data_IF_880845458266
#
_entry.id   IF_880845458266
#
_cell.length_a   1.000
_cell.length_b   1.000
_cell.length_c   1.000
_cell.angle_alpha   90.00
_cell.angle_beta   90.00
_cell.angle_gamma   90.00
#
_symmetry.space_group_name_H-M   'P 1'
#
loop_
_entity.id
_entity.type
_entity.pdbx_description
1 polymer ?
#
# COMPACT_ATOMS: atom_id res chain seq x y z
N UNK A 1 -9.05 7.77 10.54
CA UNK A 1 -9.20 7.09 9.42
C UNK A 1 -9.74 7.76 8.34
N UNK A 2 -9.00 8.06 7.32
CA UNK A 2 -9.83 9.07 6.17
C UNK A 2 -10.81 8.92 5.43
N UNK A 3 -12.26 9.75 5.58
CA UNK A 3 -13.50 9.22 4.98
C UNK A 3 -13.49 8.53 3.45
N UNK A 4 -13.89 7.81 3.25
CA UNK A 4 -14.02 7.41 1.70
C UNK A 4 -14.42 8.39 0.59
N UNK A 5 -15.04 9.22 1.32
CA UNK A 5 -15.69 11.07 0.53
C UNK A 5 -14.76 11.53 -0.03
N UNK A 6 -13.97 11.69 1.48
CA UNK A 6 -12.59 12.73 1.20
C UNK A 6 -11.43 11.90 0.39
N UNK A 7 -11.23 10.54 0.45
CA UNK A 7 -10.34 9.96 -0.43
C UNK A 7 -10.84 9.91 -2.05
N UNK A 8 -12.22 9.74 -2.16
CA UNK A 8 -12.48 10.05 -3.74
C UNK A 8 -12.28 11.39 -4.25
N UNK A 9 -13.04 12.33 -3.20
CA UNK A 9 -12.70 13.63 -3.51
C UNK A 9 -11.24 14.14 -4.11
N UNK A 10 -10.27 13.47 -3.14
CA UNK A 10 -8.68 14.07 -3.68
C UNK A 10 -8.45 13.20 -4.83
N UNK A 11 -9.36 11.41 -4.98
CA UNK A 11 -8.70 11.28 -6.30
C UNK A 11 -9.02 12.09 -7.75
N UNK A 12 -10.52 11.69 -7.77
CA UNK A 12 -11.09 12.99 -8.72
C UNK A 12 -10.23 14.54 -9.06
N UNK A 13 -9.69 15.24 -8.10
CA UNK A 13 -8.80 16.43 -7.88
C UNK A 13 -7.46 16.01 -8.78
N UNK A 14 -6.92 14.52 -8.08
CA UNK A 14 -5.48 14.27 -8.42
C UNK A 14 -5.40 13.93 -9.81
N UNK A 15 -6.42 13.50 -10.61
CA UNK A 15 -7.06 12.74 -11.87
C UNK A 15 -7.25 13.80 -13.06
N UNK A 16 -7.64 14.76 -12.59
CA UNK A 16 -8.30 16.02 -13.52
C UNK A 16 -7.54 16.28 -14.21
N UNK A 17 -6.20 15.93 -14.54
CA UNK A 17 -4.72 16.71 -15.03
C UNK A 17 -3.57 15.74 -14.73
N UNK A 18 -2.79 15.26 -16.13
CA UNK A 18 -1.85 14.61 -15.98
C UNK A 18 -0.48 14.62 -15.37
N UNK A 19 0.13 13.87 -14.39
CA UNK A 19 1.27 14.42 -13.72
C UNK A 19 2.08 15.40 -14.51
N UNK A 20 2.42 15.03 -15.35
CA UNK A 20 2.97 15.76 -16.38
C UNK A 20 2.83 17.58 -16.78
N UNK A 21 1.32 17.96 -16.43
CA UNK A 21 1.17 19.03 -16.72
C UNK A 21 1.23 19.97 -15.44
N UNK A 22 1.59 19.04 -14.19
CA UNK A 22 1.93 19.55 -12.50
C UNK A 22 3.42 19.86 -12.13
N UNK A 23 4.05 18.77 -12.85
CA UNK A 23 5.23 18.72 -12.29
C UNK A 23 6.23 18.60 -13.44
N UNK A 24 6.87 19.70 -14.02
CA UNK A 24 7.99 19.61 -14.68
C UNK A 24 9.27 19.11 -14.57
N UNK A 25 9.55 18.32 -13.22
CA UNK A 25 10.26 17.77 -13.19
C UNK A 25 10.57 16.40 -13.42
N UNK A 26 10.97 16.04 -14.43
CA UNK A 26 11.19 14.41 -15.15
C UNK A 26 12.14 13.95 -14.56
N UNK A 27 12.99 14.25 -13.75
CA UNK A 27 13.58 13.22 -12.49
C UNK A 27 12.94 12.17 -11.77
N UNK A 28 11.46 12.81 -11.17
CA UNK A 28 11.18 12.06 -10.54
C UNK A 28 9.71 11.46 -10.91
N UNK A 29 9.74 10.09 -10.68
CA UNK A 29 8.84 8.70 -11.01
C UNK A 29 7.22 9.88 -11.05
N UNK A 30 6.47 9.38 -12.54
CA UNK A 30 5.32 10.37 -12.49
C UNK A 30 3.78 9.35 -12.13
N UNK A 31 2.83 9.56 -11.36
CA UNK A 31 1.70 8.49 -11.59
C UNK A 31 0.73 8.34 -12.50
N UNK A 32 0.37 7.55 -13.18
CA UNK A 32 -0.83 7.37 -13.80
C UNK A 32 -2.31 7.83 -13.19
N UNK A 33 -2.88 8.05 -13.77
CA UNK A 33 -4.57 7.15 -13.43
C UNK A 33 -4.50 6.35 -12.69
N UNK A 34 -4.07 5.00 -12.96
CA UNK A 34 -4.02 4.03 -12.57
C UNK A 34 -3.36 3.89 -11.46
N UNK A 35 -1.87 4.84 -10.88
CA UNK A 35 -1.27 4.83 -9.92
C UNK A 35 -2.75 5.20 -8.36
N UNK A 36 -2.93 6.58 -9.27
CA UNK A 36 -3.70 7.12 -7.94
C UNK A 36 -5.39 6.28 -7.46
N UNK A 37 -5.48 5.75 -8.38
CA UNK A 37 -6.87 4.52 -8.05
C UNK A 37 -5.86 3.35 -7.00
N UNK A 38 -4.80 2.99 -7.51
CA UNK A 38 -4.80 2.27 -6.03
C UNK A 38 -3.84 2.74 -4.98
N UNK A 39 -3.44 3.97 -5.24
CA UNK A 39 -3.01 4.64 -4.25
C UNK A 39 -4.83 4.57 -2.88
N UNK A 40 -5.42 5.21 -3.63
CA UNK A 40 -7.18 5.44 -2.79
C UNK A 40 -7.15 4.69 -2.18
N UNK A 41 -7.28 2.42 -3.36
CA UNK A 41 -7.78 1.94 -2.62
C UNK A 41 -6.77 0.95 -1.79
N UNK A 42 -5.65 1.49 -1.43
CA UNK A 42 -4.40 1.49 -0.24
C UNK A 42 -5.06 2.00 0.84
N UNK A 43 -5.12 3.47 1.07
CA UNK A 43 -5.77 4.09 1.78
C UNK A 43 -6.95 3.77 2.60
N UNK A 44 -7.69 3.50 1.75
CA UNK A 44 -9.20 2.55 2.42
C UNK A 44 -9.19 1.38 2.87
N UNK A 45 -7.73 0.75 2.25
CA UNK A 45 -7.57 -0.63 2.89
C UNK A 45 -7.39 -1.28 4.46
N UNK A 46 -8.45 -2.05 4.40
CA UNK A 46 -8.14 -3.02 6.27
C UNK A 46 -7.81 -3.96 6.23
N UNK A 47 -6.58 -4.76 6.42
CA UNK A 47 -6.21 -5.95 6.44
C UNK A 47 -7.30 -6.63 7.85
N UNK A 48 -8.37 -7.77 7.45
CA UNK A 48 -9.19 -8.18 7.90
C UNK A 48 -8.94 -9.32 9.02
N UNK A 49 -7.09 -9.67 9.30
CA UNK A 49 -6.46 -10.42 9.64
C UNK A 49 -7.21 -12.06 9.45
N UNK A 50 -7.44 -12.05 8.06
CA UNK A 50 -7.66 -13.66 7.83
C UNK A 50 -7.10 -14.71 7.66
N UNK A 51 -5.15 -14.44 8.12
CA UNK A 51 -4.52 -15.09 7.90
C UNK A 51 -3.72 -15.52 6.17
N UNK A 52 -4.79 -15.60 5.80
CA UNK A 52 -4.41 -16.10 3.72
C UNK A 52 -3.44 -15.68 3.49
N UNK A 53 -2.70 -14.17 3.10
CA UNK A 53 -1.79 -13.41 3.06
C UNK A 53 -0.78 -13.95 3.74
N UNK A 54 -0.57 -14.34 5.09
CA UNK A 54 0.68 -14.68 5.56
C UNK A 54 0.41 -16.53 5.78
N UNK A 55 -0.08 -17.12 5.00
CA UNK A 55 0.02 -18.46 5.07
C UNK A 55 0.01 -19.21 3.51
N UNK A 56 0.04 -18.07 2.49
CA UNK A 56 -0.30 -18.48 1.21
C UNK A 56 0.38 -17.52 -0.11
N UNK A 57 1.22 -16.58 0.86
CA UNK A 57 1.69 -15.46 0.23
C UNK A 57 3.29 -15.58 -0.48
N UNK A 58 3.85 -14.94 -1.68
CA UNK A 58 5.05 -14.89 -2.16
C UNK A 58 6.10 -14.41 -0.83
N UNK A 59 7.10 -14.82 -1.60
CA UNK A 59 8.55 -14.57 -0.58
C UNK A 59 8.56 -13.03 -0.15
N UNK A 60 8.33 -12.58 1.04
CA UNK A 60 8.75 -11.82 1.60
C UNK A 60 10.17 -11.14 1.91
N UNK A 61 10.03 -10.10 0.36
CA UNK A 61 11.70 -9.29 0.82
C UNK A 61 11.65 -8.37 1.87
N UNK A 62 12.84 -8.51 2.42
CA UNK A 62 12.91 -7.23 3.52
C UNK A 62 14.12 -6.15 2.84
N UNK A 63 14.07 -5.04 3.32
CA UNK A 63 15.08 -3.77 3.03
C UNK A 63 16.25 -3.82 4.72
N UNK A 64 16.79 -3.18 4.39
CA UNK A 64 17.71 -3.02 5.81
C UNK A 64 17.07 -2.39 6.55
N UNK A 65 15.92 -1.52 6.35
CA UNK A 65 15.10 -0.53 7.45
C UNK A 65 14.14 -1.70 8.38
N UNK A 66 13.38 -2.55 7.05
CA UNK A 66 12.74 -3.47 7.76
C UNK A 66 12.72 -4.65 9.00
N UNK A 67 14.35 -4.74 8.53
CA UNK A 67 14.91 -5.76 9.49
C UNK A 67 15.22 -5.05 11.06
N UNK A 68 15.56 -3.71 10.54
CA UNK A 68 15.68 -3.09 11.91
C UNK A 68 14.69 -2.43 12.95
N UNK A 69 13.66 -2.04 11.91
CA UNK A 69 12.34 -1.66 12.60
C UNK A 69 11.65 -3.15 13.39
N UNK A 70 11.69 -4.51 12.71
CA UNK A 70 11.15 -5.68 13.14
C UNK A 70 12.57 -5.94 14.67
N UNK A 71 14.00 -5.61 14.60
CA UNK A 71 14.62 -5.56 15.56
C UNK A 71 13.98 -4.80 17.05
N UNK A 72 13.85 -3.49 16.74
CA UNK A 72 13.09 -2.72 17.27
C UNK A 72 11.70 -3.07 18.38
N UNK A 73 10.77 -3.61 17.57
CA UNK A 73 9.86 -4.16 17.67
C UNK A 73 9.23 -4.87 18.98
N UNK A 74 10.60 -6.60 18.65
CA UNK A 74 11.08 -7.31 18.85
C UNK A 74 11.62 -7.36 20.47
N UNK A 75 12.56 -5.62 20.95
CA UNK A 75 13.74 -5.28 21.68
C UNK A 75 14.63 -6.64 21.39
N UNK A 76 14.77 -6.93 20.24
CA UNK A 76 16.50 -7.97 20.37
C UNK A 76 17.73 -6.97 19.62
N UNK A 77 19.13 -7.09 19.70
CA UNK A 77 20.16 -6.71 18.66
C UNK A 77 19.62 -7.12 17.55
N UNK A 78 19.96 -6.15 16.56
CA UNK A 78 19.73 -6.30 15.11
C UNK A 78 20.65 -7.37 14.18
N UNK A 79 21.73 -7.85 14.80
CA UNK A 79 22.31 -9.06 14.20
C UNK A 79 21.35 -10.48 14.78
N UNK A 80 21.22 -10.51 16.16
CA UNK A 80 19.95 -11.19 16.39
C UNK A 80 18.61 -11.72 15.42
N UNK A 81 18.39 -10.44 15.16
CA UNK A 81 17.42 -10.74 14.20
C UNK A 81 17.84 -10.71 12.70
N UNK A 82 18.19 -10.17 12.12
CA UNK A 82 19.21 -10.56 10.48
C UNK A 82 19.24 -12.26 10.27
N UNK A 83 20.39 -13.10 11.76
CA UNK A 83 20.23 -14.18 11.69
C UNK A 83 19.00 -14.95 11.92
N UNK A 84 17.88 -14.84 12.91
CA UNK A 84 17.33 -15.48 12.93
C UNK A 84 16.08 -15.41 11.91
N UNK A 85 15.92 -14.23 11.24
CA UNK A 85 14.60 -13.65 10.64
C UNK A 85 14.94 -13.56 8.69
N UNK A 86 16.33 -13.37 8.72
CA UNK A 86 17.04 -13.40 7.22
C UNK A 86 17.48 -14.06 6.64
N UNK A 87 17.34 -14.93 5.36
CA UNK A 87 18.36 -15.25 4.22
C UNK A 87 18.62 -14.53 3.31
N UNK A 88 19.43 -14.54 2.53
CA UNK A 88 19.87 -14.02 1.41
C UNK A 88 18.78 -14.65 0.28
N UNK A 89 18.24 -13.90 -1.13
CA UNK A 89 17.34 -13.92 -1.89
C UNK A 89 18.36 -14.74 -2.97
N UNK A 90 18.05 -15.91 -3.30
CA UNK A 90 18.74 -16.97 -4.51
C UNK A 90 19.02 -16.55 -5.75
N UNK A 91 18.29 -15.47 -5.85
CA UNK A 91 18.45 -14.95 -7.46
C UNK A 91 19.14 -13.93 -7.33
N UNK A 92 19.40 -12.96 -6.24
CA UNK A 92 19.48 -10.86 -6.21
C UNK A 92 20.24 -11.05 -5.06
N UNK A 93 21.85 -11.20 -5.57
CA UNK A 93 23.10 -10.66 -4.42
C UNK A 93 22.74 -9.42 -3.89
N UNK A 94 22.99 -9.29 -2.29
CA UNK A 94 22.75 -8.33 -1.63
C UNK A 94 21.42 -8.69 -1.00
N UNK A 95 20.07 -8.85 -1.24
CA UNK A 95 18.94 -8.94 -0.73
C UNK A 95 18.47 -9.67 0.01
N UNK A 96 17.77 -9.92 0.48
CA UNK A 96 17.47 -10.22 2.02
C UNK A 96 15.51 -10.96 2.00
N UNK A 97 15.67 -12.24 2.41
CA UNK A 97 14.33 -12.36 2.15
C UNK A 97 14.15 -13.11 3.74
N UNK A 98 12.67 -13.05 4.16
CA UNK A 98 11.91 -13.92 4.96
C UNK A 98 12.36 -15.16 5.36
N UNK A 99 12.77 -15.14 6.31
CA UNK A 99 12.85 -16.77 6.55
C UNK A 99 11.98 -17.64 7.32
N UNK A 100 11.37 -18.42 6.39
CA UNK A 100 10.51 -19.83 6.83
C UNK A 100 8.94 -18.49 6.58
N UNK A 101 8.53 -18.33 5.53
CA UNK A 101 7.08 -17.94 5.63
C UNK A 101 6.07 -18.04 5.36
N UNK A 102 5.68 -19.12 4.69
CA UNK A 102 4.68 -20.05 4.83
C UNK A 102 4.46 -21.28 6.11
N UNK A 103 3.69 -21.54 7.21
CA UNK A 103 3.21 -20.09 7.11
C UNK A 103 4.12 -19.18 8.32
N UNK A 104 3.64 -17.65 8.08
CA UNK A 104 4.26 -16.45 8.56
C UNK A 104 4.20 -17.04 9.87
N UNK A 105 5.60 -16.45 10.65
CA UNK A 105 6.32 -16.90 12.08
C UNK A 105 5.41 -15.74 12.89
N UNK A 106 5.37 -14.90 12.39
CA UNK A 106 4.36 -13.64 12.80
C UNK A 106 2.96 -13.64 13.07
N UNK A 107 2.37 -14.08 12.33
CA UNK A 107 0.81 -14.49 12.11
C UNK A 107 1.08 -15.48 13.45
N UNK A 108 0.07 -14.93 14.32
CA UNK A 108 -0.68 -16.10 15.53
C UNK A 108 -1.78 -16.49 15.26
N UNK A 109 -2.07 -17.94 14.80
CA UNK A 109 -3.24 -18.47 14.05
C UNK A 109 -4.41 -18.41 15.19
N UNK A 110 -4.14 -18.24 16.55
CA UNK A 110 -5.29 -18.62 18.03
C UNK A 110 -5.89 -17.11 17.97
N UNK A 111 -5.63 -15.90 18.00
CA UNK A 111 -5.27 -14.26 18.46
C UNK A 111 -5.49 -13.97 16.57
N UNK A 112 -5.49 -14.44 15.40
CA UNK A 112 -5.95 -13.98 14.49
C UNK A 112 -5.03 -12.69 13.85
N UNK A 113 -3.68 -12.55 14.20
CA UNK A 113 -3.43 -11.07 14.09
C UNK A 113 -2.20 -11.58 13.80
N UNK A 114 -1.11 -10.17 13.10
CA UNK A 114 0.07 -10.62 13.01
C UNK A 114 0.68 -9.91 14.40
N UNK A 115 1.97 -10.23 14.85
CA UNK A 115 2.57 -10.34 16.28
C UNK A 115 3.32 -8.63 16.09
N UNK A 116 3.68 -8.08 14.89
CA UNK A 116 4.82 -7.25 14.50
C UNK A 116 3.77 -6.40 13.67
N UNK A 117 2.44 -6.22 14.09
CA UNK A 117 1.51 -5.65 12.53
C UNK A 117 1.72 -4.44 12.17
N UNK A 118 2.48 -3.22 13.12
CA UNK A 118 2.95 -1.53 13.17
C UNK A 118 4.57 -1.98 12.83
N UNK A 119 5.18 -2.89 12.88
CA UNK A 119 6.42 -3.02 12.23
C UNK A 119 6.61 -4.10 11.15
N UNK A 120 5.50 -4.44 10.00
CA UNK A 120 5.31 -5.14 9.37
C UNK A 120 6.41 -4.57 8.18
N UNK A 121 7.36 -5.47 7.22
CA UNK A 121 7.76 -5.10 6.18
C UNK A 121 7.41 -4.70 5.24
N UNK A 122 8.06 -3.82 4.68
CA UNK A 122 7.41 -3.07 3.50
C UNK A 122 6.87 -3.48 1.96
N UNK A 123 7.16 -4.89 1.59
CA UNK A 123 6.14 -5.83 1.00
C UNK A 123 4.64 -6.09 1.64
N UNK A 124 4.82 -6.18 2.97
CA UNK A 124 3.31 -6.62 3.70
C UNK A 124 2.20 -5.18 4.01
N UNK A 125 3.40 -3.93 3.84
CA UNK A 125 2.68 -2.86 3.94
C UNK A 125 1.85 -2.44 2.81
N UNK A 126 2.55 -2.66 1.44
CA UNK A 126 2.33 -1.98 0.23
C UNK A 126 1.07 -3.18 -0.43
N UNK A 127 1.23 -4.37 0.58
CA UNK A 127 0.21 -5.33 -0.12
C UNK A 127 -1.08 -4.58 0.05
N UNK A 128 -2.63 -4.94 -0.42
CA UNK A 128 -2.54 -5.78 -1.76
C UNK A 128 -2.63 -4.60 -2.90
N UNK A 129 -2.13 -3.29 -3.18
CA UNK A 129 -2.41 -2.36 -4.45
C UNK A 129 -1.00 -2.11 -4.55
N UNK A 130 0.03 -1.77 -4.09
CA UNK A 130 0.81 -0.78 -4.40
C UNK A 130 1.92 -1.74 -4.72
N UNK A 131 3.11 -1.68 -5.57
CA UNK A 131 4.25 -2.21 -5.99
C UNK A 131 4.20 -3.12 -7.05
N UNK A 132 4.50 -4.28 -6.05
CA UNK A 132 4.69 -5.61 -7.59
C UNK A 132 3.20 -6.15 -7.28
N UNK A 133 2.11 -5.55 -6.62
CA UNK A 133 0.91 -6.32 -6.62
C UNK A 133 0.01 -5.93 -7.50
N UNK A 134 0.18 -4.42 -7.99
CA UNK A 134 -1.02 -4.59 -8.91
C UNK A 134 -0.29 -4.17 -10.74
N UNK A 135 -0.97 -3.72 -11.10
CA UNK A 135 -0.83 -3.64 -12.58
C UNK A 135 -0.46 -1.72 -12.93
N UNK A 136 0.58 -1.71 -14.60
CA UNK A 136 0.21 -0.92 -14.88
C UNK A 136 -0.85 0.08 -15.88
N UNK A 137 -1.42 -0.86 -16.32
CA UNK A 137 -2.82 -0.74 -17.05
C UNK A 137 -4.02 -0.58 -16.60
N UNK A 138 -3.97 -1.23 -15.02
CA UNK A 138 -5.51 -1.26 -14.20
C UNK A 138 -5.44 -1.78 -12.53
N UNK A 139 -6.32 -1.18 -12.19
CA UNK A 139 -6.37 -1.62 -10.71
C UNK A 139 -6.29 -3.03 -10.44
N UNK A 140 -5.85 -3.63 -10.07
CA UNK A 140 -5.76 -5.58 -10.02
C UNK A 140 -6.56 -6.09 -8.66
N UNK A 141 -7.78 -6.60 -8.33
CA UNK A 141 -8.23 -6.93 -7.02
C UNK A 141 -7.90 -8.21 -6.59
N UNK A 142 -7.28 -8.43 -5.44
CA UNK A 142 -6.78 -9.71 -4.70
C UNK A 142 -7.89 -10.02 -4.18
N UNK A 143 -9.03 -10.95 -5.46
CA UNK A 143 -10.30 -12.10 -5.11
C UNK A 143 -10.00 -12.54 -3.51
N UNK A 144 -9.03 -13.30 -3.33
CA UNK A 144 -8.76 -14.52 -1.83
C UNK A 144 -8.63 -13.07 -0.53
N UNK A 145 -8.50 -11.67 -1.01
CA UNK A 145 -8.35 -10.89 -0.06
C UNK A 145 -9.67 -9.71 -0.19
N UNK A 146 -10.72 -10.56 1.51
CA UNK A 146 -12.11 -9.55 1.28
C UNK A 146 -11.68 -8.19 2.10
N UNK A 147 -10.54 -8.09 2.15
CA UNK A 147 -10.35 -6.72 2.65
C UNK A 147 -9.73 -5.66 1.00
N UNK A 148 -9.30 -6.12 -0.05
CA UNK A 148 -9.13 -5.59 -1.30
C UNK A 148 -10.45 -5.18 -1.87
N UNK A 149 -11.10 -6.31 -1.85
CA UNK A 149 -12.27 -6.29 -2.59
C UNK A 149 -13.34 -5.24 -1.65
N UNK A 150 -13.42 -5.12 -0.12
CA UNK A 150 -13.94 -4.19 -0.20
C UNK A 150 -13.96 -2.84 0.36
N UNK A 151 -12.43 -2.33 0.11
CA UNK A 151 -11.87 -0.92 -0.72
C UNK A 151 -12.05 -0.39 -1.54
N UNK A 152 -12.10 -1.66 -2.58
CA UNK A 152 -12.38 -1.06 -3.96
C UNK A 152 -14.05 -0.61 -4.22
N UNK A 153 -14.58 -1.02 -3.45
CA UNK A 153 -16.33 -1.56 -3.45
C UNK A 153 -16.49 0.02 -2.80
N UNK A 154 -15.97 0.58 -1.57
CA UNK A 154 -15.86 1.80 -0.74
C UNK A 154 -15.93 2.52 -1.73
N UNK A 155 -14.74 2.67 -2.21
CA UNK A 155 -13.75 3.65 -3.11
C UNK A 155 -14.69 3.79 -4.31
N UNK A 156 -15.46 2.97 -5.11
CA UNK A 156 -16.37 2.98 -6.16
C UNK A 156 -17.38 4.11 -6.15
N UNK A 157 -17.94 3.12 -4.58
CA UNK A 157 -19.38 3.97 -4.39
C UNK A 157 -19.16 5.75 -3.83
N UNK A 158 -17.86 5.70 -3.09
CA UNK A 158 -17.85 7.15 -2.47
C UNK A 158 -17.46 8.35 -4.15
N UNK A 159 -16.91 7.28 -5.02
CA UNK A 159 -16.33 8.36 -6.07
C UNK A 159 -18.20 8.85 -6.86
N UNK A 160 -18.99 7.37 -7.51
CA UNK A 160 -20.36 7.19 -7.34
C UNK A 160 -21.14 8.61 -6.93
N UNK A 161 -21.36 8.71 -5.84
CA UNK A 161 -21.82 9.38 -4.80
C UNK A 161 -21.67 10.61 -5.09
N UNK A 162 -20.02 11.05 -5.35
CA UNK A 162 -19.66 12.85 -5.69
C UNK A 162 -20.20 12.84 -7.06
N UNK A 163 -19.94 11.82 -7.76
CA UNK A 163 -20.54 12.08 -9.12
C UNK A 163 -22.27 12.77 -9.57
N UNK A 164 -22.95 12.00 -8.77
CA UNK A 164 -24.28 12.11 -8.71
C UNK A 164 -24.79 13.06 -7.47
N UNK A 165 -24.06 13.69 -6.57
CA UNK A 165 -24.01 14.79 -6.01
C UNK A 165 -24.64 15.97 -6.78
N UNK A 166 -25.65 16.46 -6.75
CA UNK A 166 -25.88 17.86 -7.49
C UNK A 166 -25.43 19.02 -7.02
N UNK A 167 -24.73 19.05 -5.78
CA UNK A 167 -23.73 20.30 -5.49
C UNK A 167 -22.36 20.20 -5.91
N UNK A 168 -21.79 18.61 -6.39
CA UNK A 168 -20.53 18.45 -7.16
C UNK A 168 -20.07 19.25 -8.06
N UNK A 169 -18.90 20.01 -7.75
CA UNK A 169 -18.37 20.49 -9.38
C UNK A 169 -17.46 19.99 -9.49
N UNK A 170 -17.10 19.29 -10.68
CA UNK A 170 -15.60 18.76 -11.25
C UNK A 170 -14.62 19.27 -11.87
N UNK A 171 -14.82 20.84 -11.43
CA UNK A 171 -14.10 21.94 -12.03
C UNK A 171 -13.08 22.05 -10.66
N UNK A 172 -11.60 21.77 -11.05
CA UNK A 172 -10.58 21.89 -10.14
C UNK A 172 -9.52 22.84 -10.38
N UNK A 173 -8.95 23.53 -9.64
CA UNK A 173 -8.01 24.69 -10.26
C UNK A 173 -7.19 24.14 -9.68
N UNK A 174 -5.52 24.48 -10.31
CA UNK A 174 -4.14 24.22 -10.43
C UNK A 174 -3.54 23.30 -8.93
N UNK A 175 -3.96 24.92 -8.07
CA UNK A 175 -3.39 24.45 -6.41
C UNK A 175 -4.18 23.02 -6.10
N UNK A 176 -5.81 23.10 -6.24
CA UNK A 176 -6.50 21.81 -5.53
C UNK A 176 -5.96 20.29 -6.21
N UNK A 177 -5.56 20.59 -7.50
CA UNK A 177 -4.96 19.16 -8.37
C UNK A 177 -3.80 18.96 -7.94
N UNK A 178 -2.64 20.25 -7.57
CA UNK A 178 -1.47 20.13 -6.94
C UNK A 178 -1.36 19.20 -5.69
N UNK A 179 -2.37 19.93 -4.78
CA UNK A 179 -2.31 19.34 -3.53
C UNK A 179 -2.64 18.19 -2.97
N UNK A 180 -3.69 17.56 -3.79
CA UNK A 180 -4.35 16.17 -4.19
C UNK A 180 -3.30 15.08 -5.07
N UNK A 181 -2.13 15.80 -5.85
CA UNK A 181 -1.44 14.70 -6.00
C UNK A 181 -0.11 14.59 -5.22
N UNK A 182 0.13 15.87 -4.64
CA UNK A 182 1.34 15.76 -3.35
C UNK A 182 0.75 15.00 -2.05
N UNK A 183 -0.54 14.84 -1.72
CA UNK A 183 -1.39 14.38 -0.50
C UNK A 183 -0.94 12.99 -0.84
N UNK A 184 -0.82 12.09 -2.64
CA UNK A 184 -1.27 10.87 -2.68
C UNK A 184 0.94 10.20 -2.65
N UNK A 185 1.45 11.34 -2.74
CA UNK A 185 3.33 11.32 -2.81
C UNK A 185 2.80 10.77 -1.19
N UNK A 186 2.76 11.65 -0.34
CA UNK A 186 3.06 11.70 1.13
C UNK A 186 2.32 10.20 1.53
N UNK A 187 1.13 10.13 1.19
CA UNK A 187 0.76 8.50 1.30
C UNK A 187 1.69 7.28 1.18
N UNK A 188 2.05 7.35 0.10
CA UNK A 188 3.33 6.58 -0.45
C UNK A 188 4.65 6.53 0.09
N UNK A 189 4.84 7.79 0.67
CA UNK A 189 6.53 7.86 1.40
C UNK A 189 5.77 7.59 2.97
N UNK A 190 4.72 7.06 3.38
CA UNK A 190 4.54 6.71 4.84
C UNK A 190 4.19 5.32 4.33
N UNK A 191 4.10 4.37 3.25
CA UNK A 191 4.02 3.08 3.43
C UNK A 191 5.93 2.47 3.33
N UNK A 192 6.48 3.28 2.68
CA UNK A 192 8.03 3.17 2.38
C UNK A 192 8.47 2.51 4.25
#
# INVERSE_FOLDING_TARGET
MTLPREVALKLLQATSLPDESMFLDRTVPLNTVVDYYRIACHVLFVCERCGTCCNTGDPIRLSQDDIERIARRLKIPLGKAVKKYTMPDPDRPGVLDFKKILPCKFYDPVMRRCKIYDARPWSCRIFPFIGIYGSEDQVKIHESCAGSVKAVKMLTEAVDELRTDPTFSPFFDMEMVKRAKQWFKDVLDTVK
#
